data_IF_147352294378
#
_entry.id   IF_147352294378
#
_cell.length_a   1.000
_cell.length_b   1.000
_cell.length_c   1.000
_cell.angle_alpha   90.00
_cell.angle_beta   90.00
_cell.angle_gamma   90.00
#
_symmetry.space_group_name_H-M   'P 1'
#
loop_
_entity.id
_entity.type
_entity.pdbx_description
1 polymer ?
#
# COMPACT_ATOMS: atom_id res chain seq x y z
N UNK A 1 35.60 -1.75 -32.99
CA UNK A 1 35.14 -1.65 -34.23
C UNK A 1 33.58 -1.74 -34.05
N UNK A 2 32.66 -0.77 -33.93
CA UNK A 2 32.28 0.50 -33.76
C UNK A 2 31.50 1.13 -32.68
N UNK A 3 31.83 2.08 -32.31
CA UNK A 3 30.99 2.74 -31.42
C UNK A 3 30.23 3.84 -32.27
N UNK A 4 28.66 3.59 -32.24
CA UNK A 4 27.81 4.39 -32.60
C UNK A 4 26.93 5.37 -31.75
N UNK A 5 27.72 6.44 -32.04
CA UNK A 5 26.86 7.85 -31.07
C UNK A 5 25.74 8.19 -32.29
N UNK A 6 24.51 8.59 -31.69
CA UNK A 6 23.51 9.62 -32.71
C UNK A 6 23.21 10.57 -31.31
N UNK A 7 23.48 11.99 -31.07
CA UNK A 7 23.55 12.79 -32.02
C UNK A 7 21.96 13.44 -31.77
N UNK A 8 21.82 14.57 -30.76
CA UNK A 8 20.57 15.47 -29.93
C UNK A 8 20.46 16.85 -30.92
N UNK A 9 19.27 16.53 -31.55
CA UNK A 9 18.71 17.84 -32.40
C UNK A 9 18.33 18.84 -31.70
N UNK A 10 19.05 19.92 -31.57
CA UNK A 10 18.46 21.27 -30.73
C UNK A 10 17.64 21.88 -31.63
N UNK A 11 16.42 21.99 -31.54
CA UNK A 11 15.79 23.26 -32.63
C UNK A 11 16.15 24.66 -31.76
N UNK A 12 16.05 25.49 -32.55
CA UNK A 12 16.96 27.12 -33.18
C UNK A 12 15.67 27.67 -33.07
N UNK A 13 15.50 29.08 -31.81
CA UNK A 13 14.81 29.84 -31.93
C UNK A 13 15.14 31.23 -32.96
N UNK A 14 14.49 31.63 -33.57
CA UNK A 14 15.19 33.16 -34.29
C UNK A 14 15.24 34.22 -33.46
N UNK A 15 16.01 34.99 -33.51
CA UNK A 15 16.57 36.44 -32.86
C UNK A 15 16.34 37.37 -34.40
N UNK A 16 15.08 38.36 -33.81
CA UNK A 16 14.80 39.73 -35.02
C UNK A 16 16.07 40.75 -34.68
N UNK A 17 16.41 41.23 -36.35
CA UNK A 17 17.42 41.65 -36.82
C UNK A 17 17.59 43.11 -36.10
N UNK A 18 18.58 43.41 -35.83
CA UNK A 18 18.63 44.67 -35.10
C UNK A 18 19.11 45.87 -36.28
N UNK A 19 18.43 46.60 -36.45
CA UNK A 19 18.79 47.69 -37.85
C UNK A 19 19.84 49.08 -37.33
N UNK A 20 20.39 49.26 -37.83
CA UNK A 20 21.66 49.95 -38.07
C UNK A 20 20.96 51.10 -38.65
N UNK A 21 21.31 52.20 -37.83
CA UNK A 21 21.61 53.62 -39.39
C UNK A 21 22.07 54.67 -38.11
N UNK A 22 23.05 55.42 -38.86
CA UNK A 22 24.38 55.59 -38.57
C UNK A 22 24.23 57.74 -38.44
N UNK A 23 24.66 58.22 -37.63
CA UNK A 23 25.69 59.23 -38.06
C UNK A 23 24.74 60.74 -38.15
N UNK A 24 25.00 61.54 -37.54
CA UNK A 24 25.18 62.87 -37.60
C UNK A 24 25.96 63.72 -36.51
N UNK A 25 26.58 64.61 -36.39
CA UNK A 25 27.53 65.25 -35.17
C UNK A 25 28.10 66.63 -36.35
N UNK A 26 28.11 67.77 -35.53
CA UNK A 26 27.62 68.66 -34.09
C UNK A 26 27.05 70.10 -35.08
N UNK A 27 26.47 70.61 -33.80
CA UNK A 27 26.28 72.12 -34.13
C UNK A 27 25.50 73.18 -34.52
N UNK A 28 24.15 72.79 -33.29
CA UNK A 28 23.49 73.79 -33.63
C UNK A 28 22.97 74.57 -31.46
N UNK A 29 23.69 75.73 -31.62
CA UNK A 29 23.17 75.78 -30.09
C UNK A 29 21.49 76.38 -30.29
N UNK A 30 20.59 75.70 -29.05
CA UNK A 30 19.50 76.64 -28.90
C UNK A 30 19.71 76.24 -27.49
N UNK A 31 20.08 77.38 -26.64
CA UNK A 31 19.81 77.93 -25.19
C UNK A 31 18.73 78.18 -25.21
N UNK A 32 17.61 77.08 -24.72
CA UNK A 32 15.99 77.33 -24.05
C UNK A 32 15.73 76.16 -23.30
N UNK A 33 15.91 75.49 -22.20
CA UNK A 33 15.51 74.62 -21.37
C UNK A 33 15.70 74.92 -19.53
N UNK A 34 14.44 75.08 -19.09
CA UNK A 34 14.94 75.18 -17.66
C UNK A 34 15.58 74.64 -16.88
N UNK A 35 16.28 74.99 -15.67
CA UNK A 35 17.31 73.61 -14.91
C UNK A 35 16.25 72.98 -14.14
N UNK A 36 17.29 71.79 -13.91
CA UNK A 36 16.49 70.64 -13.13
C UNK A 36 15.77 70.66 -11.84
N UNK A 37 14.78 69.83 -12.20
CA UNK A 37 13.82 69.60 -11.61
C UNK A 37 13.91 68.80 -10.54
N UNK A 38 14.52 68.78 -9.53
CA UNK A 38 14.50 68.14 -8.44
C UNK A 38 13.23 67.34 -8.11
N UNK A 39 12.77 66.20 -8.45
CA UNK A 39 11.63 65.44 -7.93
C UNK A 39 11.60 65.62 -6.43
N UNK A 40 10.79 65.92 -5.19
CA UNK A 40 10.89 65.55 -4.31
C UNK A 40 10.58 64.18 -4.14
N UNK A 41 11.67 63.20 -3.59
CA UNK A 41 11.30 62.10 -2.87
C UNK A 41 10.72 62.16 -1.63
N UNK A 42 9.52 61.97 -1.92
CA UNK A 42 8.27 61.85 -0.60
C UNK A 42 8.80 60.34 0.09
N UNK A 43 9.88 60.77 0.65
CA UNK A 43 9.74 59.52 1.88
C UNK A 43 8.37 59.44 2.59
N UNK A 44 7.52 58.51 2.43
CA UNK A 44 6.38 58.57 3.07
C UNK A 44 6.89 58.46 4.53
N UNK A 45 6.25 59.39 5.68
CA UNK A 45 6.08 59.03 6.91
C UNK A 45 5.47 57.79 7.34
N UNK A 46 6.18 56.76 7.62
CA UNK A 46 5.84 55.22 8.27
C UNK A 46 5.43 55.50 9.64
N UNK A 47 4.39 56.25 9.76
CA UNK A 47 3.46 55.95 11.13
C UNK A 47 4.08 54.68 11.57
N UNK A 48 4.74 54.98 12.97
CA UNK A 48 5.26 53.46 13.93
C UNK A 48 3.39 53.24 14.37
N UNK A 49 4.52 52.28 15.14
CA UNK A 49 2.73 51.43 15.75
C UNK A 49 2.50 51.92 17.26
N UNK A 50 1.57 52.19 17.16
CA UNK A 50 0.82 52.55 18.61
C UNK A 50 1.00 51.25 19.46
N UNK A 51 1.58 51.71 20.95
CA UNK A 51 1.34 50.79 22.00
C UNK A 51 -0.36 50.10 22.00
N UNK A 52 -1.37 50.93 22.11
CA UNK A 52 -2.82 50.25 22.06
C UNK A 52 -2.70 49.35 21.04
N UNK A 53 -2.04 49.69 19.52
CA UNK A 53 -2.59 48.27 18.36
C UNK A 53 -1.89 47.18 18.39
N UNK A 54 -0.57 47.53 19.04
CA UNK A 54 0.33 45.97 19.64
C UNK A 54 -0.79 45.52 20.83
N UNK A 55 -1.34 46.33 21.92
CA UNK A 55 -2.16 45.60 22.45
C UNK A 55 -3.25 44.39 21.80
N UNK A 56 -3.59 45.39 21.15
CA UNK A 56 -4.80 44.84 20.84
C UNK A 56 -4.56 43.93 19.77
N UNK A 57 -3.52 43.58 18.76
CA UNK A 57 -2.69 42.84 17.97
C UNK A 57 -2.53 41.52 18.78
N UNK A 58 -1.86 41.67 19.85
CA UNK A 58 -1.24 40.54 20.55
C UNK A 58 -2.73 39.96 21.55
N UNK A 59 -3.26 40.81 21.94
CA UNK A 59 -5.04 40.14 22.32
C UNK A 59 -5.61 39.36 20.90
N UNK A 60 -5.61 39.51 20.14
CA UNK A 60 -6.37 38.90 19.46
C UNK A 60 -5.19 37.97 18.97
N UNK A 61 -4.24 38.06 18.89
CA UNK A 61 -3.33 36.48 18.37
C UNK A 61 -3.53 35.56 19.18
N UNK A 62 -3.83 35.95 21.19
CA UNK A 62 -4.16 34.90 22.02
C UNK A 62 -5.29 34.55 21.89
N UNK A 63 -6.12 34.91 21.69
CA UNK A 63 -7.84 34.42 20.88
C UNK A 63 -7.19 33.09 19.89
N UNK A 64 -6.70 33.83 19.10
CA UNK A 64 -6.82 32.84 17.75
C UNK A 64 -6.16 31.76 17.93
N UNK A 65 -4.78 31.81 18.51
CA UNK A 65 -3.82 30.69 19.17
C UNK A 65 -4.65 29.54 20.18
N UNK A 66 -5.56 30.18 20.96
CA UNK A 66 -6.19 29.90 22.41
C UNK A 66 -7.70 28.99 21.31
N UNK A 67 -8.05 29.08 20.27
CA UNK A 67 -8.70 28.41 19.15
C UNK A 67 -8.43 27.32 18.82
N UNK A 68 -6.48 27.60 18.18
CA UNK A 68 -6.18 26.74 17.40
C UNK A 68 -5.68 25.46 18.09
N UNK A 69 -5.26 25.67 19.58
CA UNK A 69 -4.49 24.78 21.18
C UNK A 69 -6.06 23.78 21.01
N UNK A 70 -6.88 24.39 20.87
CA UNK A 70 -8.27 23.54 21.18
C UNK A 70 -8.38 22.59 20.05
N UNK A 71 -7.73 22.32 19.04
CA UNK A 71 -8.23 21.08 18.12
C UNK A 71 -6.98 20.34 17.90
N UNK A 72 -5.94 20.75 18.58
CA UNK A 72 -4.73 19.31 18.29
C UNK A 72 -5.25 18.13 19.02
N UNK A 73 -6.25 18.31 20.29
CA UNK A 73 -6.45 17.05 20.98
C UNK A 73 -7.34 16.17 19.85
N UNK A 74 -7.86 16.92 18.91
CA UNK A 74 -8.90 16.15 18.13
C UNK A 74 -7.77 15.88 16.79
N UNK A 75 -7.07 16.77 16.44
CA UNK A 75 -6.16 16.25 15.28
C UNK A 75 -5.37 14.65 15.60
N UNK A 76 -4.31 14.65 17.05
CA UNK A 76 -3.92 13.61 17.38
C UNK A 76 -5.16 12.35 17.68
N UNK A 77 -5.83 12.14 18.27
CA UNK A 77 -7.13 11.31 18.01
C UNK A 77 -7.22 11.20 16.61
N UNK A 78 -7.68 11.87 15.48
CA UNK A 78 -7.84 11.21 14.29
C UNK A 78 -6.97 10.80 13.58
N UNK A 79 -5.33 11.54 13.55
CA UNK A 79 -3.98 10.25 13.29
C UNK A 79 -3.99 9.01 14.07
N UNK A 80 -4.40 8.95 14.93
CA UNK A 80 -4.02 7.21 16.02
C UNK A 80 -5.09 6.38 14.99
N UNK A 81 -6.06 6.95 15.26
CA UNK A 81 -7.32 6.55 14.43
C UNK A 81 -7.34 5.80 13.15
N UNK A 82 -6.92 6.91 12.04
CA UNK A 82 -6.53 6.27 10.92
C UNK A 82 -5.13 5.60 10.47
N UNK A 83 -3.84 5.54 11.30
CA UNK A 83 -3.14 4.82 11.82
C UNK A 83 -3.71 3.44 11.88
N UNK A 84 -4.05 2.95 13.05
CA UNK A 84 -4.38 1.88 13.58
C UNK A 84 -5.49 1.44 12.42
N UNK A 85 -6.37 2.20 11.63
CA UNK A 85 -7.15 2.08 10.75
C UNK A 85 -6.19 0.81 9.45
N UNK A 86 -5.33 1.66 9.39
CA UNK A 86 -4.07 1.38 8.01
C UNK A 86 -3.21 0.24 8.24
N UNK A 87 -3.21 -0.33 10.06
CA UNK A 87 -2.28 -1.41 10.37
C UNK A 87 -3.36 -2.51 10.29
N UNK A 88 -4.20 -2.15 10.48
CA UNK A 88 -5.60 -3.29 9.81
C UNK A 88 -5.46 -3.77 8.88
N UNK A 89 -5.49 -3.09 8.06
CA UNK A 89 -5.76 -2.82 6.13
C UNK A 89 -4.08 -3.75 5.83
N UNK A 90 -3.55 -3.54 6.59
CA UNK A 90 -1.84 -3.74 6.13
C UNK A 90 -1.81 -5.40 6.66
N UNK A 91 -1.97 -5.37 7.50
CA UNK A 91 -2.30 -6.95 8.61
C UNK A 91 -3.39 -7.70 7.27
N UNK A 92 -4.06 -7.38 6.91
CA UNK A 92 -5.26 -7.90 6.01
C UNK A 92 -4.84 -8.60 4.73
N UNK A 93 -4.19 -7.36 4.04
CA UNK A 93 -3.61 -7.56 2.65
C UNK A 93 -2.33 -8.63 2.81
N UNK A 94 -1.20 -8.17 3.97
CA UNK A 94 -0.19 -9.51 4.13
C UNK A 94 -0.69 -10.79 4.00
N UNK A 95 -1.58 -11.39 4.98
CA UNK A 95 -2.42 -12.62 5.33
C UNK A 95 -3.11 -12.94 3.81
N UNK A 96 -3.49 -11.91 3.27
CA UNK A 96 -4.45 -12.35 1.99
C UNK A 96 -2.94 -13.08 0.77
N UNK A 97 -2.05 -11.77 0.81
CA UNK A 97 -1.39 -12.63 -0.06
C UNK A 97 -0.54 -13.21 -0.08
N UNK A 98 0.11 -13.59 1.35
CA UNK A 98 0.67 -14.87 1.95
C UNK A 98 -0.59 -16.06 1.96
N UNK A 99 -1.35 -16.04 2.34
CA UNK A 99 -2.69 -17.05 1.64
C UNK A 99 -2.85 -17.42 0.11
N UNK A 100 -2.87 -16.43 -0.39
CA UNK A 100 -2.97 -16.58 -2.62
C UNK A 100 -1.42 -17.08 -2.87
N UNK A 101 -0.43 -16.53 -2.65
CA UNK A 101 0.63 -17.54 -3.08
C UNK A 101 0.92 -19.05 -2.43
N UNK A 102 0.36 -19.74 -0.97
CA UNK A 102 -0.04 -21.00 -0.83
C UNK A 102 -1.00 -21.52 -1.99
N UNK A 103 -2.15 -21.13 -1.79
CA UNK A 103 -2.83 -21.18 -2.71
C UNK A 103 -3.28 -21.44 -3.85
N UNK A 104 -2.34 -20.70 -4.68
CA UNK A 104 -1.99 -20.79 -6.17
C UNK A 104 -0.48 -21.70 -6.32
N UNK A 105 -0.41 -22.66 -5.19
CA UNK A 105 0.84 -23.49 -5.23
C UNK A 105 -0.13 -24.68 -5.01
N UNK A 106 -1.52 -24.84 -4.98
CA UNK A 106 -1.82 -25.89 -5.10
C UNK A 106 -2.31 -26.52 -6.29
N UNK A 107 -2.17 -28.46 -5.87
CA UNK A 107 -2.03 -28.86 -7.18
C UNK A 107 -1.16 -28.42 -8.13
N UNK A 108 0.26 -27.91 -8.25
CA UNK A 108 1.11 -28.52 -8.46
C UNK A 108 1.56 -30.00 -8.82
N UNK A 109 1.78 -30.30 -10.02
CA UNK A 109 1.76 -31.60 -10.40
C UNK A 109 2.68 -31.74 -11.58
N UNK A 110 4.14 -31.69 -11.62
CA UNK A 110 5.31 -31.33 -12.34
C UNK A 110 5.00 -33.02 -12.81
N UNK A 111 5.08 -34.55 -12.48
CA UNK A 111 4.98 -35.51 -12.80
C UNK A 111 3.82 -36.40 -13.15
N UNK A 112 2.67 -35.42 -13.22
CA UNK A 112 1.43 -35.96 -13.96
C UNK A 112 0.74 -36.74 -13.49
N UNK A 113 1.18 -37.26 -12.01
CA UNK A 113 -0.13 -37.74 -11.17
C UNK A 113 -1.62 -37.79 -11.29
N UNK A 114 -2.09 -38.81 -11.65
CA UNK A 114 -3.56 -38.53 -11.69
C UNK A 114 -4.15 -38.87 -10.60
N UNK A 115 -3.91 -38.34 -9.35
CA UNK A 115 -4.72 -38.72 -8.16
C UNK A 115 -4.75 -37.59 -7.80
N UNK A 116 -3.78 -36.18 -8.35
CA UNK A 116 -4.25 -34.95 -8.15
C UNK A 116 -5.18 -34.63 -9.51
N UNK A 117 -6.22 -34.94 -9.09
CA UNK A 117 -7.35 -34.45 -10.06
C UNK A 117 -7.22 -32.72 -9.56
N UNK A 118 -7.46 -31.91 -10.64
CA UNK A 118 -7.12 -30.74 -9.99
C UNK A 118 -8.25 -29.86 -9.38
N UNK A 119 -9.32 -30.81 -8.75
CA UNK A 119 -10.18 -30.35 -7.53
C UNK A 119 -9.66 -31.26 -6.29
N UNK A 120 -8.97 -32.12 -6.06
CA UNK A 120 -8.06 -32.74 -5.15
C UNK A 120 -7.10 -32.08 -4.53
N UNK A 121 -6.12 -31.25 -5.26
CA UNK A 121 -5.37 -30.41 -4.44
C UNK A 121 -5.72 -29.40 -3.55
N UNK A 122 -6.62 -28.86 -3.50
CA UNK A 122 -7.51 -28.30 -2.09
C UNK A 122 -9.06 -28.78 -1.77
N UNK A 123 -8.74 -29.12 -0.02
CA UNK A 123 -10.15 -29.23 0.70
C UNK A 123 -10.46 -28.84 1.47
N UNK A 124 -11.57 -28.08 1.75
CA UNK A 124 -12.16 -27.37 2.69
C UNK A 124 -12.80 -28.20 4.05
N UNK A 125 -12.62 -27.88 5.14
CA UNK A 125 -13.37 -28.44 6.72
C UNK A 125 -13.80 -26.92 7.09
N UNK A 126 -15.22 -27.36 7.60
CA UNK A 126 -15.79 -26.40 8.47
C UNK A 126 -17.12 -26.18 7.78
N UNK A 127 -17.13 -26.13 6.75
CA UNK A 127 -17.46 -25.42 5.65
C UNK A 127 -19.01 -26.37 5.74
N UNK A 128 -20.34 -25.36 4.78
CA UNK A 128 -21.25 -26.33 4.02
C UNK A 128 -21.10 -26.50 2.80
N UNK A 129 -21.59 -28.05 2.48
CA UNK A 129 -22.07 -27.93 1.06
C UNK A 129 -23.51 -27.33 0.09
N UNK A 130 -23.15 -26.23 -0.84
CA UNK A 130 -24.19 -26.55 -1.43
C UNK A 130 -24.99 -27.55 -2.44
N UNK A 131 -26.04 -27.11 -2.79
CA UNK A 131 -26.43 -28.07 -3.88
C UNK A 131 -25.66 -28.16 -4.98
N UNK A 132 -24.69 -27.09 -5.11
CA UNK A 132 -23.74 -27.32 -6.80
C UNK A 132 -22.84 -27.69 -6.31
N UNK A 133 -22.10 -28.66 -5.09
CA UNK A 133 -20.82 -28.94 -4.59
C UNK A 133 -20.04 -28.14 -3.83
N UNK A 134 -20.39 -26.73 -4.05
CA UNK A 134 -19.50 -25.37 -3.47
C UNK A 134 -19.10 -25.55 -2.13
N UNK A 135 -18.38 -25.55 -1.52
CA UNK A 135 -18.30 -25.14 -0.01
C UNK A 135 -18.31 -23.92 0.38
N UNK A 136 -18.91 -23.52 1.59
CA UNK A 136 -19.02 -21.83 1.74
C UNK A 136 -18.95 -21.96 3.39
N UNK A 137 -17.93 -20.95 3.71
CA UNK A 137 -17.83 -20.68 5.38
C UNK A 137 -16.62 -21.45 5.88
N UNK A 138 -16.13 -22.59 5.10
CA UNK A 138 -14.98 -23.61 5.54
C UNK A 138 -14.34 -22.91 6.34
N UNK A 139 -13.37 -23.41 7.50
CA UNK A 139 -12.66 -22.48 8.62
C UNK A 139 -11.23 -23.10 8.47
N UNK A 140 -10.50 -24.23 7.85
CA UNK A 140 -9.62 -24.99 7.12
C UNK A 140 -9.12 -25.40 6.32
N UNK A 141 -8.14 -24.47 5.14
CA UNK A 141 -8.52 -25.33 3.65
C UNK A 141 -6.92 -26.18 4.14
N UNK A 142 -6.96 -27.40 3.39
CA UNK A 142 -5.78 -28.12 3.37
C UNK A 142 -5.43 -27.97 1.52
N UNK A 143 -4.38 -28.36 1.68
CA UNK A 143 -3.83 -27.85 0.25
C UNK A 143 -2.83 -29.25 -0.03
N UNK A 144 -2.76 -29.48 -1.25
CA UNK A 144 -2.03 -30.84 -1.54
C UNK A 144 -1.40 -30.59 -3.07
N UNK A 145 0.15 -30.72 -3.00
CA UNK A 145 0.74 -30.68 -4.31
C UNK A 145 2.30 -31.32 -4.57
N UNK A 146 2.19 -32.38 -5.62
CA UNK A 146 3.62 -32.91 -5.93
C UNK A 146 4.81 -31.61 -6.11
N UNK A 147 5.44 -31.66 -5.19
CA UNK A 147 5.94 -30.10 -5.30
C UNK A 147 7.74 -31.06 -5.76
N UNK A 148 8.01 -31.77 -6.03
CA UNK A 148 9.25 -32.43 -5.70
C UNK A 148 9.19 -33.81 -7.34
N UNK A 149 7.81 -33.67 -7.71
CA UNK A 149 7.71 -35.27 -8.82
C UNK A 149 8.15 -36.06 -8.75
N UNK A 150 7.76 -36.65 -7.20
CA UNK A 150 8.45 -38.27 -7.33
C UNK A 150 7.01 -39.29 -7.14
N UNK A 151 5.82 -38.20 -7.34
CA UNK A 151 4.61 -38.83 -7.48
C UNK A 151 4.12 -39.06 -6.02
N UNK A 152 4.69 -38.74 -4.90
CA UNK A 152 4.40 -38.71 -3.55
C UNK A 152 3.73 -37.49 -3.32
N UNK A 153 2.45 -37.17 -2.41
CA UNK A 153 1.52 -36.29 -1.85
C UNK A 153 1.90 -36.02 -0.35
N UNK A 154 3.26 -37.20 0.00
CA UNK A 154 3.31 -37.33 1.69
C UNK A 154 4.43 -36.56 2.36
N UNK A 155 5.16 -35.86 1.42
CA UNK A 155 6.69 -35.20 1.87
C UNK A 155 7.06 -34.47 1.88
N UNK A 156 7.43 -33.96 3.06
CA UNK A 156 8.19 -32.86 3.80
C UNK A 156 9.36 -32.64 2.91
N UNK A 157 9.26 -31.70 2.22
CA UNK A 157 10.62 -31.23 1.75
C UNK A 157 10.97 -30.33 2.63
N UNK A 158 12.29 -31.19 3.69
CA UNK A 158 13.08 -30.57 4.28
C UNK A 158 14.39 -29.84 4.05
N UNK A 159 14.92 -29.42 3.09
CA UNK A 159 16.00 -28.90 2.51
C UNK A 159 15.86 -27.35 2.35
N UNK A 160 15.48 -26.21 2.89
CA UNK A 160 15.71 -25.03 2.65
C UNK A 160 15.20 -24.07 4.00
N UNK A 161 16.12 -23.28 4.85
CA UNK A 161 15.63 -22.57 5.75
C UNK A 161 14.38 -21.14 5.60
N UNK A 162 15.00 -21.06 4.05
CA UNK A 162 13.96 -20.10 3.77
C UNK A 162 12.79 -20.22 2.80
N UNK A 163 12.18 -21.45 2.52
CA UNK A 163 11.13 -22.19 2.07
C UNK A 163 10.19 -22.29 3.22
N UNK A 164 8.94 -21.64 2.91
CA UNK A 164 7.64 -21.40 4.05
C UNK A 164 6.93 -22.46 3.77
N UNK A 165 6.62 -23.19 2.87
CA UNK A 165 6.64 -24.41 2.45
C UNK A 165 6.99 -25.40 2.13
N UNK A 166 7.01 -26.31 3.47
CA UNK A 166 8.35 -27.04 3.69
C UNK A 166 7.51 -28.71 3.05
N UNK A 167 6.16 -28.93 2.57
CA UNK A 167 5.49 -30.02 2.64
C UNK A 167 4.39 -30.22 1.75
N UNK A 168 4.20 -30.85 0.96
CA UNK A 168 3.42 -31.21 -0.14
C UNK A 168 1.89 -31.73 0.20
N UNK A 169 1.66 -32.14 1.97
CA UNK A 169 0.31 -31.70 2.29
C UNK A 169 0.48 -30.73 3.20
N UNK A 170 -0.38 -29.54 3.18
CA UNK A 170 0.06 -28.95 4.25
C UNK A 170 -2.06 -28.55 4.77
N UNK A 171 -1.95 -27.74 5.50
CA UNK A 171 -3.48 -27.50 6.78
C UNK A 171 -3.21 -26.21 7.39
N UNK A 172 -4.12 -25.26 6.62
CA UNK A 172 -3.89 -23.61 7.27
C UNK A 172 -5.36 -23.96 8.00
N UNK A 173 -5.59 -22.97 8.76
CA UNK A 173 -6.12 -22.55 9.44
C UNK A 173 -5.96 -21.10 10.54
N UNK A 174 -6.48 -20.81 11.08
CA UNK A 174 -6.63 -19.82 12.36
C UNK A 174 -6.72 -20.71 13.75
N UNK A 175 -5.51 -20.41 14.44
CA UNK A 175 -5.00 -20.52 16.14
C UNK A 175 -4.99 -19.65 16.51
N UNK A 176 -6.37 -18.83 17.06
CA UNK A 176 -5.73 -17.85 18.60
C UNK A 176 -5.95 -16.52 17.31
N UNK A 177 -5.37 -15.85 17.49
CA UNK A 177 -5.10 -14.31 16.16
C UNK A 177 -4.68 -14.94 15.47
N UNK A 178 -3.43 -15.89 15.38
CA UNK A 178 -3.01 -16.57 14.12
C UNK A 178 -3.60 -17.28 12.85
N UNK A 179 -3.07 -16.52 11.88
CA UNK A 179 -2.97 -18.05 10.63
C UNK A 179 -2.17 -18.23 10.66
N UNK A 180 -2.20 -20.36 10.69
CA UNK A 180 -0.98 -20.69 10.94
C UNK A 180 -1.40 -22.41 9.88
N UNK A 181 0.15 -22.63 9.55
CA UNK A 181 0.12 -23.12 8.78
C UNK A 181 0.68 -25.00 9.32
N UNK A 182 0.47 -26.09 9.11
CA UNK A 182 0.58 -27.27 9.65
C UNK A 182 1.00 -27.98 8.81
N UNK A 183 2.37 -28.81 8.79
CA UNK A 183 2.34 -29.63 7.77
C UNK A 183 1.47 -31.31 8.37
N UNK A 184 0.90 -31.67 7.32
CA UNK A 184 0.21 -33.41 8.12
C UNK A 184 0.62 -34.33 7.71
N UNK A 185 1.73 -34.55 7.30
CA UNK A 185 3.14 -35.26 7.32
C UNK A 185 4.37 -35.67 8.27
N UNK A 186 4.77 -34.65 8.62
CA UNK A 186 5.89 -34.73 9.84
C UNK A 186 5.27 -33.51 11.02
N UNK A 187 5.77 -34.20 12.01
CA UNK A 187 5.65 -33.40 13.75
C UNK A 187 4.55 -32.11 13.61
N UNK A 188 3.35 -31.80 14.13
CA UNK A 188 2.78 -31.04 13.83
C UNK A 188 2.73 -29.82 14.67
N UNK A 189 3.80 -29.00 14.44
CA UNK A 189 4.16 -27.65 14.65
C UNK A 189 3.57 -26.86 14.18
N UNK A 190 2.61 -25.72 14.68
CA UNK A 190 2.19 -25.04 13.24
C UNK A 190 3.27 -23.43 13.49
N UNK A 191 3.04 -23.51 12.52
CA UNK A 191 4.40 -22.06 11.59
C UNK A 191 2.96 -21.17 11.09
N UNK A 192 3.27 -19.93 12.23
CA UNK A 192 2.76 -19.05 12.09
C UNK A 192 2.55 -17.90 10.59
N UNK A 193 1.70 -18.20 9.75
CA UNK A 193 1.57 -17.27 8.71
C UNK A 193 1.44 -15.39 8.55
N UNK A 194 0.65 -15.06 9.63
CA UNK A 194 0.09 -14.28 9.88
C UNK A 194 -0.78 -13.86 11.35
N UNK A 195 -0.57 -12.52 11.49
CA UNK A 195 -0.91 -12.36 13.27
C UNK A 195 -1.84 -11.42 12.43
N UNK A 196 -2.57 -11.04 14.11
CA UNK A 196 -3.64 -10.19 14.20
C UNK A 196 -4.77 -10.06 13.30
N UNK A 197 -5.28 -11.67 13.27
CA UNK A 197 -6.26 -12.03 12.58
C UNK A 197 -7.66 -12.72 13.61
N UNK A 198 -8.76 -11.84 13.34
CA UNK A 198 -10.05 -12.30 14.27
C UNK A 198 -10.53 -12.77 13.65
N UNK A 199 -11.19 -12.91 11.93
CA UNK A 199 -11.82 -13.93 11.52
C UNK A 199 -11.07 -14.93 10.23
N UNK A 200 -10.92 -16.11 9.71
CA UNK A 200 -10.55 -16.57 8.71
C UNK A 200 -11.24 -17.55 8.38
N UNK A 201 -11.98 -17.24 6.79
CA UNK A 201 -13.12 -18.22 6.03
C UNK A 201 -12.37 -18.67 4.84
N UNK A 202 -13.03 -19.75 4.15
CA UNK A 202 -12.69 -20.24 2.95
C UNK A 202 -13.89 -20.59 2.02
N UNK A 203 -14.11 -20.34 1.10
CA UNK A 203 -15.06 -20.76 0.13
C UNK A 203 -14.27 -21.28 -1.29
N UNK A 204 -14.87 -22.68 -1.52
CA UNK A 204 -14.47 -23.35 -2.73
C UNK A 204 -15.40 -23.51 -3.65
N UNK A 205 -15.23 -23.12 -4.84
CA UNK A 205 -16.16 -23.60 -5.50
C UNK A 205 -14.92 -24.80 -7.04
N UNK A 206 -15.59 -25.88 -6.87
CA UNK A 206 -14.85 -26.77 -7.70
C UNK A 206 -15.14 -26.69 -9.50
N UNK A 207 -15.78 -26.16 -9.57
CA UNK A 207 -16.02 -26.14 -10.70
C UNK A 207 -15.49 -25.20 -11.33
N UNK A 208 -15.10 -24.10 -10.63
CA UNK A 208 -14.25 -22.66 -10.92
C UNK A 208 -13.00 -22.95 -11.04
N UNK A 209 -12.97 -24.09 -10.24
CA UNK A 209 -11.38 -23.75 -9.48
C UNK A 209 -11.06 -22.62 -8.90
N UNK A 210 -11.73 -21.99 -8.22
CA UNK A 210 -11.92 -21.25 -7.61
C UNK A 210 -12.09 -21.20 -5.96
N UNK A 211 -10.57 -20.25 -5.25
CA UNK A 211 -11.06 -20.57 -3.57
C UNK A 211 -11.58 -18.97 -3.55
N UNK A 212 -12.44 -18.67 -2.33
CA UNK A 212 -12.54 -17.19 -1.99
C UNK A 212 -12.10 -17.32 -0.65
N UNK A 213 -11.58 -16.09 -0.34
CA UNK A 213 -10.60 -16.43 0.90
C UNK A 213 -11.29 -14.87 1.51
N UNK A 214 -11.57 -15.02 2.92
CA UNK A 214 -12.22 -13.98 3.49
C UNK A 214 -11.46 -13.64 5.23
N UNK A 215 -10.89 -12.65 5.30
CA UNK A 215 -10.15 -12.63 6.17
C UNK A 215 -10.19 -10.76 7.29
N UNK A 216 -10.74 -11.04 7.93
CA UNK A 216 -10.70 -9.56 9.47
C UNK A 216 -9.50 -9.64 9.80
N UNK A 217 -8.55 -8.82 9.93
CA UNK A 217 -7.93 -8.07 10.44
C UNK A 217 -7.89 -7.52 11.55
N UNK A 218 -7.30 -7.52 12.50
CA UNK A 218 -7.44 -5.97 13.83
C UNK A 218 -6.20 -5.74 13.90
N UNK A 219 -5.82 -4.48 14.10
CA UNK A 219 -4.73 -3.30 14.45
C UNK A 219 -4.42 -3.74 15.62
N UNK A 220 -2.82 -3.71 15.52
CA UNK A 220 -1.73 -4.27 17.21
C UNK A 220 -1.86 -2.90 18.00
N UNK A 221 -2.56 -2.19 17.48
CA UNK A 221 -2.53 -0.96 18.57
C UNK A 221 -3.95 -0.38 18.47
N UNK A 222 -4.34 -0.05 20.18
CA UNK A 222 -5.35 0.18 20.06
C UNK A 222 -5.84 1.86 20.12
N UNK A 223 -6.71 2.07 20.07
CA UNK A 223 -7.39 3.71 19.26
C UNK A 223 -7.60 4.29 21.46
N UNK A 224 -7.94 5.68 21.76
CA UNK A 224 -8.13 6.02 22.60
C UNK A 224 -9.39 5.30 23.24
N UNK A 225 -10.85 4.90 22.58
CA UNK A 225 -11.85 3.96 22.87
C UNK A 225 -11.45 2.72 23.51
N UNK A 226 -10.42 2.71 23.37
CA UNK A 226 -9.52 1.44 23.71
C UNK A 226 -10.36 -0.20 23.06
N UNK A 227 -10.88 0.28 22.32
CA UNK A 227 -11.00 -0.44 20.68
C UNK A 227 -9.99 -0.43 19.75
N UNK A 228 -9.69 -1.49 19.35
CA UNK A 228 -8.78 -2.14 18.06
C UNK A 228 -9.54 -1.97 16.73
N UNK A 229 -9.23 -1.60 15.76
CA UNK A 229 -9.96 -1.37 14.57
C UNK A 229 -9.59 -2.67 13.97
N UNK A 230 -10.21 -2.85 12.89
CA UNK A 230 -10.02 -3.96 12.00
C UNK A 230 -10.65 -3.95 10.78
N UNK A 231 -10.05 -4.13 9.64
CA UNK A 231 -10.04 -4.47 8.73
C UNK A 231 -10.52 -5.66 7.47
N UNK A 232 -11.77 -6.23 7.24
CA UNK A 232 -11.79 -7.11 6.19
C UNK A 232 -12.00 -7.15 4.72
N UNK A 233 -11.16 -7.93 3.91
CA UNK A 233 -10.58 -7.84 2.90
C UNK A 233 -11.06 -9.66 2.58
N UNK A 234 -11.92 -9.61 1.39
CA UNK A 234 -12.44 -10.83 0.19
C UNK A 234 -11.36 -10.72 -1.19
N UNK A 235 -10.48 -11.63 -0.83
CA UNK A 235 -9.96 -12.28 -2.29
C UNK A 235 -10.29 -13.35 -3.01
N UNK A 236 -10.21 -13.31 -4.56
CA UNK A 236 -10.59 -14.39 -5.08
C UNK A 236 -9.34 -15.50 -5.78
N UNK A 237 -9.32 -16.21 -5.38
CA UNK A 237 -7.90 -16.97 -6.21
C UNK A 237 -7.80 -18.04 -6.76
N UNK A 238 -8.15 -18.06 -8.00
CA UNK A 238 -7.79 -19.30 -9.01
C UNK A 238 -6.86 -20.22 -8.63
N UNK A 239 -7.12 -21.42 -9.00
CA UNK A 239 -6.05 -22.24 -8.40
C UNK A 239 -4.94 -22.76 -10.19
N UNK A 240 -3.82 -22.98 -10.10
CA UNK A 240 -3.30 -22.80 -11.05
C UNK A 240 -3.01 -24.03 -11.76
N UNK A 241 -4.01 -25.45 -11.25
CA UNK A 241 -3.58 -26.33 -11.79
C UNK A 241 -4.48 -26.62 -12.84
N UNK A 242 -3.62 -26.78 -14.29
CA UNK A 242 -4.50 -26.94 -15.93
C UNK A 242 -5.38 -28.35 -15.95
#
# INVERSE_FOLDING_TARGET
MKTSTREISNPRFPIPDVESQQGFSPTELRQDAPAPVAEPSCIESQRGFSLMELLISTALLTIILGLTFNMLPRDQKSFDAEQASADAQQNARFAINRLAEIIRGAGNNPAGISTINSVLGVGITGGTVDPNGNIVGGTTIRIKSDLNGNKNLTDTISSDADVVISSEDVSIYRSGTNIVMVDNNSSTIPVPLAEDIQDLKFDFSPDQKLVTVHVTARSTRTVADGQARTSSLTSHIRLRNR
#
